data_IF_196900236025
#
_entry.id   IF_196900236025
#
_cell.length_a   1.000
_cell.length_b   1.000
_cell.length_c   1.000
_cell.angle_alpha   90.00
_cell.angle_beta   90.00
_cell.angle_gamma   90.00
#
_symmetry.space_group_name_H-M   'P 1'
#
loop_
_entity.id
_entity.type
_entity.pdbx_description
1 polymer ?
#
# COMPACT_ATOMS: atom_id res chain seq x y z
N UNK A 1 -2.96 31.53 7.12
CA UNK A 1 -2.84 29.83 7.05
C UNK A 1 -3.81 30.06 6.04
N UNK A 2 -4.17 29.60 4.87
CA UNK A 2 -4.85 29.61 3.34
C UNK A 2 -5.99 28.78 3.68
N UNK A 3 -7.00 29.31 3.17
CA UNK A 3 -8.28 29.30 3.48
C UNK A 3 -8.52 28.06 2.29
N UNK A 4 -9.27 26.87 2.28
CA UNK A 4 -9.15 25.71 1.78
C UNK A 4 -10.59 26.67 0.37
N UNK A 5 -10.01 25.98 -0.62
CA UNK A 5 -11.04 26.44 -1.65
C UNK A 5 -12.37 24.91 -1.48
N UNK A 6 -13.27 25.61 -1.59
CA UNK A 6 -14.83 24.72 -1.91
C UNK A 6 -14.37 23.52 -2.72
N UNK A 7 -13.49 23.51 -3.57
CA UNK A 7 -13.01 22.34 -4.62
C UNK A 7 -12.37 21.20 -3.78
N UNK A 8 -11.44 21.68 -3.24
CA UNK A 8 -9.84 20.92 -2.22
C UNK A 8 -10.99 20.53 -0.89
N UNK A 9 -11.97 21.03 -0.20
CA UNK A 9 -12.74 20.58 0.77
C UNK A 9 -13.75 19.90 0.24
N UNK A 10 -13.86 19.63 -0.61
CA UNK A 10 -14.64 18.61 -1.10
C UNK A 10 -14.24 17.11 -1.61
N UNK A 11 -12.49 17.36 -1.93
CA UNK A 11 -12.19 16.14 -1.96
C UNK A 11 -11.74 15.44 -0.97
N UNK A 12 -11.19 16.51 0.57
CA UNK A 12 -10.95 16.27 1.65
C UNK A 12 -11.91 14.95 2.06
N UNK A 13 -13.64 15.78 2.07
CA UNK A 13 -14.80 14.68 2.47
C UNK A 13 -14.56 13.57 1.91
N UNK A 14 -14.97 13.54 0.72
CA UNK A 14 -14.17 12.10 -0.11
C UNK A 14 -13.18 11.07 0.21
N UNK A 15 -12.17 12.00 1.00
CA UNK A 15 -11.16 11.29 1.29
C UNK A 15 -11.80 10.57 2.68
N UNK A 16 -11.82 11.47 3.69
CA UNK A 16 -12.71 11.60 4.81
C UNK A 16 -13.76 10.21 4.81
N UNK A 17 -14.59 9.89 3.94
CA UNK A 17 -15.42 9.05 3.50
C UNK A 17 -14.25 7.49 3.33
N UNK A 18 -13.84 7.78 2.84
CA UNK A 18 -12.77 6.42 2.66
C UNK A 18 -13.02 6.52 0.80
N UNK A 19 -13.28 7.15 0.02
CA UNK A 19 -13.26 7.18 -1.09
C UNK A 19 -11.38 7.75 -1.97
N UNK A 20 -11.55 6.57 -2.63
CA UNK A 20 -10.23 6.76 -3.52
C UNK A 20 -9.65 7.96 -3.59
N UNK A 21 -8.63 8.54 -3.68
CA UNK A 21 -7.95 10.02 -3.88
C UNK A 21 -8.40 10.57 -5.22
N UNK A 22 -8.45 9.65 -6.20
CA UNK A 22 -8.89 9.83 -7.96
C UNK A 22 -10.24 10.01 -7.92
N UNK A 23 -10.94 9.01 -7.35
CA UNK A 23 -12.51 9.08 -7.13
C UNK A 23 -12.90 10.90 -6.55
N UNK A 24 -12.58 11.23 -5.31
CA UNK A 24 -12.41 12.09 -4.42
C UNK A 24 -13.03 13.33 -5.24
N UNK A 25 -10.84 13.45 -6.36
CA UNK A 25 -10.73 14.39 -6.94
C UNK A 25 -11.63 14.54 -8.07
N UNK A 26 -12.15 13.56 -8.92
CA UNK A 26 -13.44 13.53 -10.01
C UNK A 26 -14.92 14.07 -9.56
N UNK A 27 -14.65 13.79 -8.00
CA UNK A 27 -16.27 14.04 -7.93
C UNK A 27 -16.15 15.69 -7.55
N UNK A 28 -14.93 16.29 -6.91
CA UNK A 28 -14.74 17.53 -6.69
C UNK A 28 -14.39 18.77 -7.53
N UNK A 29 -14.76 17.66 -8.66
CA UNK A 29 -14.52 18.59 -10.80
C UNK A 29 -13.22 18.69 -10.69
N UNK A 30 -12.15 17.97 -10.29
CA UNK A 30 -10.85 18.08 -11.14
C UNK A 30 -11.02 17.53 -12.55
N UNK A 31 -10.27 17.67 -13.52
CA UNK A 31 -10.21 16.66 -14.78
C UNK A 31 -9.80 15.46 -14.28
N UNK A 32 -10.55 14.45 -15.15
CA UNK A 32 -10.28 12.67 -14.70
C UNK A 32 -8.78 12.45 -15.36
N UNK A 33 -8.05 12.79 -16.44
CA UNK A 33 -6.75 12.45 -16.52
C UNK A 33 -5.86 13.16 -15.84
N UNK A 34 -6.09 14.06 -14.47
CA UNK A 34 -5.06 14.38 -13.98
C UNK A 34 -5.57 14.67 -12.00
N UNK A 35 -6.89 14.02 -12.03
CA UNK A 35 -7.71 13.98 -11.25
C UNK A 35 -6.12 13.64 -9.89
N UNK A 36 -5.81 11.99 -10.72
CA UNK A 36 -4.98 11.73 -9.27
C UNK A 36 -3.91 12.37 -8.59
N UNK A 37 -3.26 13.11 -10.17
CA UNK A 37 -2.10 13.44 -9.46
C UNK A 37 -2.12 14.83 -8.49
N UNK A 38 -3.38 15.53 -9.17
CA UNK A 38 -3.41 16.65 -8.19
C UNK A 38 -4.04 16.05 -6.94
N UNK A 39 -4.70 15.20 -6.63
CA UNK A 39 -5.20 14.68 -5.41
C UNK A 39 -4.04 14.27 -4.75
N UNK A 40 -2.92 13.56 -5.42
CA UNK A 40 -1.93 13.03 -4.38
C UNK A 40 -0.97 14.37 -4.16
N UNK A 41 -0.90 15.66 -4.81
CA UNK A 41 0.40 16.52 -4.81
C UNK A 41 -0.20 17.30 -3.69
N UNK A 42 -2.15 17.99 -3.91
CA UNK A 42 -2.74 18.03 -2.36
C UNK A 42 -2.69 17.70 -1.55
N UNK A 43 -2.97 16.48 -1.22
CA UNK A 43 -2.79 16.05 0.28
C UNK A 43 -1.65 15.98 0.59
N UNK A 44 -0.38 15.70 -0.17
CA UNK A 44 1.15 15.88 0.48
C UNK A 44 1.51 17.06 0.38
N UNK A 45 0.80 18.22 0.76
CA UNK A 45 1.17 19.25 1.09
C UNK A 45 0.96 19.28 2.94
N UNK A 46 2.10 19.77 3.77
CA UNK A 46 2.33 19.94 4.93
C UNK A 46 0.88 20.81 5.38
N UNK A 47 0.34 21.81 5.21
CA UNK A 47 -0.75 22.39 5.82
C UNK A 47 -1.80 21.39 5.96
N UNK A 48 -2.23 20.82 4.40
CA UNK A 48 -2.96 19.81 4.00
C UNK A 48 -2.93 18.54 5.24
N UNK A 49 -2.05 18.51 5.33
CA UNK A 49 -1.96 17.26 6.58
C UNK A 49 -2.17 17.37 7.55
N UNK A 50 -1.50 18.56 8.12
CA UNK A 50 -2.12 18.84 9.57
C UNK A 50 -3.60 19.09 10.06
N UNK A 51 -4.07 19.98 8.59
CA UNK A 51 -5.68 19.88 8.76
C UNK A 51 -6.86 18.68 8.56
N UNK A 52 -6.41 18.14 8.21
CA UNK A 52 -6.70 16.29 7.67
C UNK A 52 -6.76 15.50 9.07
N UNK A 53 -5.44 15.60 9.82
CA UNK A 53 -4.88 14.98 10.96
C UNK A 53 -6.09 15.83 12.07
N UNK A 54 -6.36 16.99 12.27
CA UNK A 54 -7.48 18.06 13.06
C UNK A 54 -8.41 17.41 12.84
N UNK A 55 -9.02 16.95 11.35
CA UNK A 55 -10.10 16.97 10.71
C UNK A 55 -10.48 15.41 11.57
N UNK A 56 -9.77 14.45 11.30
CA UNK A 56 -9.92 13.09 11.65
C UNK A 56 -10.11 13.00 13.11
N UNK A 57 -9.45 13.77 14.28
CA UNK A 57 -9.48 13.52 15.43
C UNK A 57 -10.72 14.33 15.81
N UNK A 58 -11.17 15.29 14.87
CA UNK A 58 -12.93 15.94 15.03
C UNK A 58 -13.98 15.05 15.12
N UNK A 59 -13.88 13.52 14.00
CA UNK A 59 -14.29 13.31 13.32
C UNK A 59 -14.53 11.66 14.46
N UNK A 60 -13.30 11.66 15.49
CA UNK A 60 -13.44 10.35 15.95
C UNK A 60 -12.59 9.30 15.46
N UNK A 61 -11.90 9.54 14.83
CA UNK A 61 -10.82 8.77 13.52
C UNK A 61 -9.82 8.88 14.16
N UNK A 62 -9.40 8.97 15.20
CA UNK A 62 -7.89 9.39 16.17
C UNK A 62 -7.44 7.68 16.08
N UNK A 63 -6.08 8.02 16.71
CA UNK A 63 -5.38 6.90 16.70
C UNK A 63 -6.10 5.71 17.36
N UNK A 64 -6.82 5.72 18.48
CA UNK A 64 -7.23 4.55 19.56
C UNK A 64 -8.77 3.99 18.52
N UNK A 65 -9.09 5.01 17.77
CA UNK A 65 -10.66 4.31 17.08
C UNK A 65 -9.86 3.10 15.90
N UNK A 66 -8.58 3.92 15.15
CA UNK A 66 -8.10 3.26 13.88
C UNK A 66 -7.83 2.17 15.17
N UNK A 67 -7.22 1.79 16.00
CA UNK A 67 -6.50 0.59 16.73
C UNK A 67 -8.24 -0.25 17.01
N UNK A 68 -8.63 0.11 17.01
CA UNK A 68 -10.13 -0.83 17.56
C UNK A 68 -10.31 -1.56 16.29
N UNK A 69 -9.92 -0.45 15.11
CA UNK A 69 -10.99 -1.13 13.76
C UNK A 69 -9.90 -2.02 13.41
N UNK A 70 -8.56 -2.19 13.63
CA UNK A 70 -7.32 -2.62 13.23
C UNK A 70 -7.57 -4.08 14.13
N UNK A 71 -7.60 -3.88 15.18
CA UNK A 71 -8.14 -5.51 16.16
C UNK A 71 -9.65 -6.12 15.89
N UNK A 72 -10.53 -5.34 15.29
CA UNK A 72 -11.16 -6.11 14.75
C UNK A 72 -11.15 -6.88 13.40
N UNK A 73 -10.53 -5.67 12.18
CA UNK A 73 -9.97 -6.53 11.29
C UNK A 73 -9.01 -7.71 11.67
N UNK A 74 -8.08 -7.83 12.57
CA UNK A 74 -7.18 -9.17 13.01
C UNK A 74 -7.68 -10.40 13.25
N UNK A 75 -9.40 -9.58 13.99
CA UNK A 75 -9.77 -11.02 14.19
C UNK A 75 -11.00 -11.39 13.05
N UNK A 76 -11.14 -10.88 11.97
CA UNK A 76 -12.04 -11.57 10.93
C UNK A 76 -11.98 -12.92 10.43
N UNK A 77 -13.35 -12.70 10.30
CA UNK A 77 -13.29 -14.22 9.68
C UNK A 77 -14.09 -14.10 8.95
N UNK A 78 -14.31 -15.50 7.96
CA UNK A 78 -14.28 -15.68 6.06
C UNK A 78 -15.89 -16.22 6.19
N UNK A 79 -16.51 -15.90 5.42
CA UNK A 79 -17.83 -16.65 5.09
C UNK A 79 -18.00 -16.82 3.99
N UNK A 80 -19.02 -17.96 3.70
CA UNK A 80 -18.96 -17.76 2.29
C UNK A 80 -20.27 -18.37 1.67
N UNK A 81 -21.18 -17.77 0.64
CA UNK A 81 -22.60 -18.34 0.36
C UNK A 81 -22.69 -20.06 -0.31
N UNK A 82 -22.81 -20.67 0.17
CA UNK A 82 -23.33 -22.47 -0.74
C UNK A 82 -24.33 -21.93 -1.62
N UNK A 83 -23.81 -22.49 -2.24
CA UNK A 83 -25.21 -22.61 -3.75
C UNK A 83 -26.39 -23.07 -3.41
N UNK A 84 -27.19 -23.69 -2.36
CA UNK A 84 -27.99 -23.30 -1.78
C UNK A 84 -28.54 -22.37 -0.95
N UNK A 85 -27.77 -21.73 -0.65
CA UNK A 85 -28.20 -20.25 -0.10
C UNK A 85 -27.62 -20.00 1.13
N UNK A 86 -26.95 -21.11 1.92
CA UNK A 86 -26.62 -21.14 2.89
C UNK A 86 -25.35 -20.30 3.43
N UNK A 87 -25.48 -19.49 4.56
CA UNK A 87 -24.05 -18.79 4.69
C UNK A 87 -22.68 -20.04 5.67
N UNK A 88 -21.75 -20.43 5.07
CA UNK A 88 -20.89 -21.48 6.29
C UNK A 88 -19.21 -20.78 6.57
N UNK A 89 -19.70 -20.83 7.27
CA UNK A 89 -17.84 -20.12 7.81
C UNK A 89 -16.89 -21.12 7.51
N UNK A 90 -15.65 -20.26 6.81
CA UNK A 90 -14.65 -20.53 6.19
C UNK A 90 -13.36 -20.75 7.28
N UNK A 91 -13.31 -19.92 8.42
CA UNK A 91 -12.29 -19.56 9.21
C UNK A 91 -12.11 -18.01 9.33
N UNK A 92 -10.48 -17.97 9.90
CA UNK A 92 -9.86 -16.59 9.84
C UNK A 92 -9.58 -16.33 8.27
N UNK A 93 -10.22 -14.42 8.16
CA UNK A 93 -9.85 -14.23 6.77
C UNK A 93 -8.84 -13.47 7.06
N UNK A 94 -7.57 -15.22 6.39
CA UNK A 94 -5.89 -14.28 6.22
C UNK A 94 -5.70 -13.40 5.54
N UNK A 95 -6.57 -12.73 4.48
CA UNK A 95 -6.55 -11.64 3.40
C UNK A 95 -6.19 -10.64 4.00
N UNK A 96 -7.87 -10.78 5.00
CA UNK A 96 -7.97 -9.06 5.79
C UNK A 96 -6.87 -9.20 6.90
N UNK A 97 -6.75 -10.02 7.34
CA UNK A 97 -5.43 -10.20 8.39
C UNK A 97 -3.97 -9.93 7.65
N UNK A 98 -3.58 -10.81 7.15
CA UNK A 98 -2.28 -9.98 6.29
C UNK A 98 -2.16 -8.33 5.76
N UNK A 99 -3.45 -8.13 5.44
CA UNK A 99 -3.38 -6.83 4.94
C UNK A 99 -3.07 -5.75 6.02
N UNK A 100 -3.99 -5.93 7.09
CA UNK A 100 -4.20 -5.07 8.14
C UNK A 100 -3.02 -4.98 8.87
N UNK A 101 -2.25 -6.23 8.78
CA UNK A 101 -0.94 -5.85 9.43
C UNK A 101 -0.10 -5.42 8.81
N UNK A 102 0.30 -5.47 7.42
CA UNK A 102 0.97 -4.49 6.48
C UNK A 102 0.92 -3.09 6.89
N UNK A 103 -0.85 -2.58 6.90
CA UNK A 103 -1.22 -1.32 6.84
C UNK A 103 -0.24 -0.79 8.27
N UNK A 104 -0.36 -1.49 9.56
CA UNK A 104 0.17 -1.21 10.80
C UNK A 104 1.54 -1.03 10.40
N UNK A 105 2.43 -1.57 10.08
CA UNK A 105 3.67 -2.13 9.95
C UNK A 105 4.01 -0.57 9.16
N UNK A 106 3.38 -0.37 7.49
CA UNK A 106 3.56 0.64 7.21
C UNK A 106 3.50 2.31 7.69
N UNK A 107 2.38 2.04 8.90
CA UNK A 107 2.21 3.43 9.81
C UNK A 107 2.63 3.30 10.66
N UNK A 108 3.50 2.55 10.97
CA UNK A 108 4.61 2.33 12.27
C UNK A 108 6.15 2.67 11.51
N UNK A 109 6.20 2.67 10.63
CA UNK A 109 7.32 3.08 9.80
C UNK A 109 7.95 1.67 10.18
N UNK A 110 7.81 0.40 10.07
CA UNK A 110 8.80 -1.01 11.10
C UNK A 110 8.98 -1.88 9.43
N UNK A 111 8.79 -0.95 8.47
CA UNK A 111 9.38 -1.23 7.10
C UNK A 111 10.45 -1.17 6.95
N UNK A 112 11.32 -2.48 6.80
CA UNK A 112 12.91 -1.69 6.15
C UNK A 112 12.91 -0.70 5.38
N UNK A 113 13.48 0.38 5.41
CA UNK A 113 13.27 0.86 4.17
C UNK A 113 14.88 0.47 3.35
N UNK A 114 13.97 0.53 1.72
CA UNK A 114 14.71 -0.31 1.21
C UNK A 114 15.75 0.67 0.17
N UNK A 115 15.95 1.86 0.57
CA UNK A 115 17.03 2.57 0.07
C UNK A 115 17.96 2.61 1.30
N UNK A 116 17.94 2.35 2.51
CA UNK A 116 18.66 2.22 3.58
C UNK A 116 20.12 0.92 3.62
N UNK A 117 18.99 0.05 3.31
CA UNK A 117 19.22 -1.50 3.29
C UNK A 117 19.99 -2.10 2.25
N UNK A 118 20.21 -1.33 0.86
CA UNK A 118 21.10 -1.60 -0.22
C UNK A 118 22.67 -0.90 0.58
N UNK A 119 23.21 -0.01 1.17
CA UNK A 119 23.94 0.24 1.92
C UNK A 119 25.15 -0.39 2.51
N UNK A 120 24.19 -1.64 3.04
CA UNK A 120 25.40 -2.45 4.19
C UNK A 120 25.35 -3.87 3.84
N UNK A 121 26.16 -4.10 2.05
CA UNK A 121 26.53 -5.49 1.83
C UNK A 121 27.13 -4.91 0.19
N UNK A 122 27.99 -4.30 0.24
CA UNK A 122 29.03 -4.47 -0.96
C UNK A 122 29.52 -5.53 -0.89
N UNK A 123 29.10 -6.79 -1.89
CA UNK A 123 29.31 -8.36 -2.34
C UNK A 123 28.71 -8.54 -3.11
N UNK A 124 28.75 -7.51 -4.08
CA UNK A 124 29.13 -8.03 -5.73
C UNK A 124 27.43 -9.40 -5.97
N UNK A 125 26.34 -8.63 -6.34
CA UNK A 125 25.63 -8.75 -7.22
C UNK A 125 25.78 -9.07 -8.54
N UNK A 126 26.49 -10.31 -9.04
CA UNK A 126 26.87 -10.28 -10.38
C UNK A 126 25.43 -11.02 -11.45
N UNK A 127 24.60 -9.80 -11.82
CA UNK A 127 23.74 -10.23 -12.83
C UNK A 127 24.11 -10.91 -14.06
N UNK A 128 24.49 -11.94 -14.72
CA UNK A 128 24.03 -12.88 -15.40
C UNK A 128 23.20 -12.15 -16.64
N UNK A 129 23.11 -11.64 -17.41
CA UNK A 129 21.49 -11.26 -18.04
C UNK A 129 21.61 -11.90 -19.05
N UNK A 130 22.20 -12.93 -19.46
CA UNK A 130 22.28 -13.96 -20.60
C UNK A 130 23.48 -15.11 -20.71
N UNK A 131 23.15 -16.24 -20.97
CA UNK A 131 24.03 -17.88 -21.44
C UNK A 131 24.91 -17.33 -21.95
N UNK A 132 24.83 -15.99 -22.67
CA UNK A 132 26.03 -16.14 -23.85
C UNK A 132 27.04 -14.78 -23.10
N UNK A 133 27.04 -14.27 -21.86
CA UNK A 133 27.78 -13.76 -21.37
C UNK A 133 29.21 -14.33 -20.94
N UNK A 134 30.31 -13.69 -21.55
CA UNK A 134 31.42 -14.33 -21.32
C UNK A 134 32.34 -14.55 -19.78
N UNK A 135 30.97 -14.00 -18.65
CA UNK A 135 31.27 -14.40 -17.13
C UNK A 135 30.66 -15.81 -16.83
N UNK A 136 29.61 -16.30 -17.85
CA UNK A 136 29.03 -17.55 -17.30
C UNK A 136 29.91 -19.01 -17.80
N UNK A 137 31.21 -18.41 -18.57
CA UNK A 137 31.96 -19.65 -18.73
C UNK A 137 32.69 -19.76 -17.11
N UNK A 138 32.17 -19.01 -15.77
CA UNK A 138 32.91 -19.24 -14.70
C UNK A 138 32.39 -19.68 -13.42
N UNK A 139 31.03 -20.08 -14.27
CA UNK A 139 30.16 -20.39 -13.39
C UNK A 139 30.36 -21.79 -12.67
N UNK A 140 30.67 -22.03 -11.57
CA UNK A 140 31.03 -23.17 -10.93
C UNK A 140 30.49 -24.40 -10.88
N UNK A 141 29.02 -24.02 -11.70
CA UNK A 141 27.52 -25.50 -11.50
C UNK A 141 27.14 -25.31 -12.59
N UNK A 142 27.85 -25.04 -13.61
CA UNK A 142 27.43 -24.91 -15.03
C UNK A 142 28.63 -26.38 -15.48
N UNK A 143 27.79 -27.33 -15.08
CA UNK A 143 28.78 -28.49 -15.65
C UNK A 143 28.74 -28.55 -17.31
N UNK A 144 29.97 -28.54 -18.26
CA UNK A 144 30.36 -28.72 -19.39
C UNK A 144 29.10 -30.17 -20.17
N UNK A 145 28.62 -30.13 -21.13
CA UNK A 145 27.93 -31.53 -21.26
C UNK A 145 29.02 -32.10 -21.84
N UNK A 146 28.64 -33.56 -21.59
CA UNK A 146 29.86 -34.66 -21.41
C UNK A 146 29.53 -34.55 -23.16
N UNK A 147 30.99 -34.70 -24.16
CA UNK A 147 30.76 -35.00 -25.41
C UNK A 147 30.87 -36.56 -25.22
N UNK A 148 29.57 -36.80 -25.40
CA UNK A 148 28.93 -38.29 -26.27
C UNK A 148 29.98 -38.32 -27.46
N UNK A 149 30.71 -39.36 -27.64
CA UNK A 149 31.83 -39.97 -28.66
C UNK A 149 31.17 -40.48 -29.97
#
# INVERSE_FOLDING_TARGET
MDELKPREVRLLGGILEGKSARQSAVEAGYPAPSAASQASRFVNRPDVRERLQRLREQLGLGDEALLLKAKELLESQQYAMTRDGEVKHLGPDNLAQSRTLDQLFKAGGLYPDPRLDVQVGTQNVLVIDSARSPLAALDPFNDPPEQDE
#
